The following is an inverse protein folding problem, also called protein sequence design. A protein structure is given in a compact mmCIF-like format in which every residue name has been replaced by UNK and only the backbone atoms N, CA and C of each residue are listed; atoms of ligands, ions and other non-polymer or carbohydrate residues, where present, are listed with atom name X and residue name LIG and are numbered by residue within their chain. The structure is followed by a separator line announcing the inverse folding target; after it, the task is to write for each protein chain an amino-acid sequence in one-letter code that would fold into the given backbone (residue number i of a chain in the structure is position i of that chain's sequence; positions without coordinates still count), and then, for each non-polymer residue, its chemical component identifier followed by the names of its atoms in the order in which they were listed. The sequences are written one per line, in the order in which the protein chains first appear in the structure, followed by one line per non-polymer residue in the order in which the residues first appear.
data_IF_972918107175
#
_entry.id   IF_972918107175
#
_cell.length_a   1.000
_cell.length_b   1.000
_cell.length_c   1.000
_cell.angle_alpha   90.00
_cell.angle_beta   90.00
_cell.angle_gamma   90.00
#
_symmetry.space_group_name_H-M   'P 1'
#
loop_
_entity.id
_entity.type
_entity.pdbx_description
1 polymer ?
#
# COMPACT_ATOMS: atom_id res chain seq x y z
N UNK A 1 8.24 -15.13 -7.72
CA UNK A 1 7.39 -14.38 -7.39
C UNK A 1 7.97 -12.60 -7.23
N UNK A 2 7.90 -12.30 -8.34
CA UNK A 2 8.71 -10.75 -8.27
C UNK A 2 7.26 -9.66 -7.41
N UNK A 3 7.56 -8.71 -6.62
CA UNK A 3 6.93 -7.67 -6.12
C UNK A 3 5.65 -6.96 -7.20
N UNK A 4 6.52 -6.36 -8.51
CA UNK A 4 5.82 -6.05 -9.48
C UNK A 4 4.41 -6.76 -10.27
N UNK A 5 4.81 -8.12 -10.25
CA UNK A 5 3.53 -9.10 -10.38
C UNK A 5 2.60 -9.17 -9.56
N UNK A 6 2.94 -9.14 -8.30
CA UNK A 6 1.45 -9.03 -7.55
C UNK A 6 1.15 -7.85 -7.51
N UNK A 7 1.62 -6.10 -7.77
CA UNK A 7 0.83 -5.15 -8.23
C UNK A 7 0.04 -5.11 -9.16
N UNK A 8 0.51 -5.76 -10.08
CA UNK A 8 0.01 -6.17 -11.46
C UNK A 8 -1.67 -6.54 -11.12
N UNK A 9 -1.43 -7.88 -10.40
CA UNK A 9 -2.20 -8.56 -10.19
C UNK A 9 -3.25 -7.66 -9.34
N UNK A 10 -2.75 -6.56 -8.85
CA UNK A 10 -3.62 -6.23 -7.50
C UNK A 10 -4.40 -5.21 -8.52
N UNK A 11 -4.04 -4.87 -9.55
CA UNK A 11 -4.71 -4.07 -10.29
C UNK A 11 -5.89 -4.95 -11.49
N UNK A 12 -5.66 -5.57 -12.23
CA UNK A 12 -6.16 -6.88 -12.89
C UNK A 12 -7.61 -6.83 -11.95
N UNK A 13 -7.04 -7.27 -10.62
CA UNK A 13 -8.60 -7.72 -9.66
C UNK A 13 -9.34 -6.92 -9.19
N UNK A 14 -9.07 -5.43 -9.08
CA UNK A 14 -9.56 -4.00 -9.06
C UNK A 14 -9.48 -4.41 -7.62
N UNK A 15 -8.57 -4.78 -6.90
CA UNK A 15 -8.01 -4.83 -5.16
C UNK A 15 -7.73 -3.68 -4.43
N UNK A 16 -8.23 -3.15 -3.50
CA UNK A 16 -7.81 -1.91 -3.12
C UNK A 16 -6.06 -2.32 -2.00
N UNK A 17 -6.00 -3.67 -1.60
CA UNK A 17 -5.03 -3.32 -1.02
C UNK A 17 -4.19 -5.14 -1.07
N UNK A 18 -2.78 -4.97 -1.21
CA UNK A 18 -1.76 -6.19 -1.23
C UNK A 18 -1.56 -6.30 0.35
N UNK A 19 -1.58 -7.54 1.13
CA UNK A 19 -1.12 -7.88 1.88
C UNK A 19 0.39 -8.90 2.09
N UNK A 20 1.11 -8.89 2.36
CA UNK A 20 2.62 -10.07 3.19
C UNK A 20 3.11 -9.95 4.04
N UNK A 21 2.44 -11.40 4.73
CA UNK A 21 3.02 -11.62 5.96
C UNK A 21 3.97 -13.13 5.85
N UNK A 22 4.25 -13.44 6.48
CA UNK A 22 5.17 -14.31 7.00
C UNK A 22 4.15 -15.59 7.56
N UNK A 23 4.17 -16.47 6.67
CA UNK A 23 3.38 -17.86 7.27
C UNK A 23 1.82 -17.99 6.85
N UNK A 24 1.85 -16.81 5.46
CA UNK A 24 0.42 -16.76 4.62
C UNK A 24 0.95 -16.59 3.58
N UNK A 25 -0.57 -17.05 2.28
CA UNK A 25 -0.43 -16.72 0.99
C UNK A 25 -0.26 -15.01 0.94
N UNK A 26 0.03 -14.43 -0.36
CA UNK A 26 -0.37 -13.23 -0.76
C UNK A 26 -1.65 -12.73 -0.41
N UNK A 27 -2.22 -11.91 0.08
CA UNK A 27 -3.62 -11.72 -0.28
C UNK A 27 -4.15 -10.33 -0.37
N UNK A 28 -4.98 -10.49 -1.37
CA UNK A 28 -5.65 -9.05 -1.71
C UNK A 28 -7.04 -8.77 -1.10
N UNK A 29 -7.04 -7.85 -0.89
CA UNK A 29 -8.44 -6.82 -0.69
C UNK A 29 -9.46 -6.62 -1.97
N UNK A 30 -10.20 -7.62 -2.10
CA UNK A 30 -11.12 -7.38 -3.07
C UNK A 30 -12.33 -7.18 -2.30
N UNK A 31 -13.11 -5.47 -2.87
CA UNK A 31 -14.41 -5.53 -2.28
C UNK A 31 -14.77 -5.40 -0.89
N UNK A 32 -13.48 -5.10 0.18
CA UNK A 32 -13.67 -5.15 1.03
C UNK A 32 -13.14 -6.19 1.77
N UNK A 33 -13.26 -7.82 1.29
CA UNK A 33 -13.01 -8.94 1.55
C UNK A 33 -11.48 -8.79 1.52
N UNK A 34 -10.61 -9.65 2.46
CA UNK A 34 -9.15 -10.27 2.05
C UNK A 34 -9.20 -11.72 1.33
N UNK A 35 -9.26 -12.17 0.20
CA UNK A 35 -8.97 -13.13 -0.20
C UNK A 35 -7.65 -13.46 -0.56
N UNK A 36 -7.01 -14.92 0.27
CA UNK A 36 -6.03 -15.07 0.13
C UNK A 36 -5.50 -15.70 -1.33
N UNK A 37 -4.04 -16.04 -2.30
CA UNK A 37 -4.53 -16.21 -3.51
C UNK A 37 -3.35 -18.13 -3.29
N UNK A 38 -4.30 -19.01 -2.89
CA UNK A 38 -3.78 -20.20 -2.64
C UNK A 38 -3.27 -21.00 -3.81
N UNK A 39 -3.04 -20.26 -4.59
CA UNK A 39 -1.91 -20.78 -6.15
C UNK A 39 -0.52 -20.49 -5.97
N UNK A 40 -0.36 -19.38 -5.19
CA UNK A 40 1.12 -19.02 -4.46
C UNK A 40 1.71 -19.85 -3.55
N UNK A 41 3.06 -20.27 -3.30
CA UNK A 41 3.35 -20.98 -2.17
C UNK A 41 3.24 -19.78 -0.55
N UNK A 42 3.42 -20.29 0.63
CA UNK A 42 3.14 -19.28 1.71
C UNK A 42 4.26 -18.38 2.17
N UNK A 43 4.57 -17.21 2.25
CA UNK A 43 6.18 -16.62 2.49
C UNK A 43 6.67 -17.43 3.90
N UNK A 44 7.78 -17.69 3.54
CA UNK A 44 8.93 -17.53 4.52
C UNK A 44 9.48 -16.85 5.32
N UNK A 45 9.67 -16.09 5.96
CA UNK A 45 10.15 -15.11 6.95
C UNK A 45 10.70 -14.28 6.13
N UNK A 46 12.01 -15.28 5.45
CA UNK A 46 13.33 -14.80 4.44
C UNK A 46 12.64 -13.95 2.93
N UNK A 47 11.50 -15.19 2.31
CA UNK A 47 10.76 -14.47 1.19
C UNK A 47 10.25 -13.48 1.05
N UNK A 48 9.39 -13.22 2.33
CA UNK A 48 8.80 -12.25 2.91
C UNK A 48 9.44 -11.17 2.69
N UNK A 49 10.74 -11.05 3.50
CA UNK A 49 11.86 -9.95 3.52
C UNK A 49 12.48 -9.30 2.44
N UNK A 50 12.58 -10.52 1.05
CA UNK A 50 13.67 -10.19 0.33
C UNK A 50 12.41 -9.81 -0.82
N UNK A 51 11.08 -9.85 -0.93
CA UNK A 51 10.18 -9.59 -1.62
C UNK A 51 9.90 -8.16 -1.32
N UNK A 52 9.46 -7.91 -0.07
CA UNK A 52 9.38 -6.17 0.47
C UNK A 52 10.75 -5.73 0.30
N UNK A 53 12.26 -6.18 0.24
CA UNK A 53 12.83 -5.42 0.03
C UNK A 53 13.46 -4.74 -1.48
N UNK A 54 13.16 -5.84 -1.82
CA UNK A 54 13.10 -5.50 -3.88
C UNK A 54 12.87 -4.16 -4.33
N UNK A 55 11.67 -3.47 -3.69
CA UNK A 55 11.29 -2.40 -3.21
C UNK A 55 11.76 -1.19 -3.15
N UNK A 56 12.51 -1.21 -2.23
CA UNK A 56 13.18 -0.12 -1.75
C UNK A 56 14.39 0.12 -1.81
N UNK A 57 14.60 1.03 -1.61
CA UNK A 57 15.99 2.08 -1.69
C UNK A 57 17.20 2.06 -0.55
N UNK A 58 18.34 2.18 -0.84
CA UNK A 58 19.01 1.71 0.36
C UNK A 58 19.03 2.59 1.63
N UNK A 59 18.34 4.27 1.49
CA UNK A 59 18.15 4.90 2.74
C UNK A 59 16.77 4.76 2.81
N UNK A 60 15.49 3.72 2.64
CA UNK A 60 14.58 3.65 2.82
C UNK A 60 14.56 2.20 3.61
N UNK A 61 15.88 0.84 3.33
CA UNK A 61 16.26 0.37 3.82
C UNK A 61 17.00 0.86 5.30
N UNK A 62 17.97 1.57 5.36
CA UNK A 62 18.98 1.96 6.48
C UNK A 62 17.64 2.34 7.47
N UNK A 63 16.68 3.53 6.78
CA UNK A 63 15.31 4.02 7.63
C UNK A 63 15.26 2.70 8.66
N UNK A 64 14.43 1.78 8.00
CA UNK A 64 13.39 0.40 8.64
C UNK A 64 14.44 -0.09 9.52
N UNK A 65 15.62 -0.22 9.18
CA UNK A 65 16.59 -1.49 9.98
C UNK A 65 17.28 -0.57 11.15
N UNK A 66 17.10 0.91 10.92
CA UNK A 66 18.66 1.39 12.33
C UNK A 66 18.02 2.49 12.73
N UNK A 67 16.54 3.20 12.37
CA UNK A 67 15.81 4.43 13.05
C UNK A 67 15.44 3.95 14.29
N UNK A 68 15.60 4.26 15.39
CA UNK A 68 15.19 4.23 16.80
C UNK A 68 14.06 4.88 17.13
N UNK A 69 13.72 6.02 16.16
CA UNK A 69 12.19 6.25 15.92
C UNK A 69 11.17 5.35 15.51
N UNK A 70 11.59 5.03 14.23
CA UNK A 70 10.54 4.37 12.87
C UNK A 70 11.00 2.86 13.22
N UNK A 71 11.76 2.23 14.25
CA UNK A 71 11.47 0.81 15.05
C UNK A 71 10.40 -0.26 13.76
N UNK A 72 11.52 0.00 12.91
CA UNK A 72 10.68 -1.34 11.86
C UNK A 72 9.84 -1.18 11.45
N UNK A 73 9.59 0.46 10.71
CA UNK A 73 8.30 0.52 10.19
C UNK A 73 8.75 1.65 9.15
N UNK A 74 8.12 1.78 7.87
CA UNK A 74 8.26 2.49 6.76
C UNK A 74 6.99 2.88 6.42
N UNK A 75 6.58 4.21 5.95
CA UNK A 75 5.81 4.43 5.37
C UNK A 75 6.38 5.22 3.33
N UNK A 76 6.35 5.00 2.28
CA UNK A 76 6.61 5.19 1.23
C UNK A 76 5.59 5.12 0.16
N UNK A 77 5.87 6.03 -0.84
CA UNK A 77 4.83 5.82 -2.20
C UNK A 77 5.99 5.17 -3.03
N UNK A 78 5.44 4.29 -4.02
CA UNK A 78 6.17 3.79 -5.07
C UNK A 78 4.97 3.97 -6.68
N UNK A 79 5.94 4.44 -7.62
CA UNK A 79 5.13 4.50 -8.92
C UNK A 79 5.73 3.74 -9.69
N UNK A 80 4.93 2.83 -10.24
CA UNK A 80 4.98 1.83 -11.25
C UNK A 80 4.37 2.28 -12.34
N UNK A 81 5.67 2.32 -13.87
CA UNK A 81 4.90 2.51 -15.23
C UNK A 81 4.23 1.84 -15.37
N UNK A 82 3.19 2.11 -16.22
CA UNK A 82 1.83 1.57 -16.49
C UNK A 82 1.08 0.94 -15.43
N UNK A 83 1.65 0.19 -14.35
CA UNK A 83 0.26 0.09 -13.07
C UNK A 83 -0.20 1.35 -12.50
N UNK A 84 0.31 2.36 -11.95
CA UNK A 84 -0.02 3.36 -11.75
C UNK A 84 0.89 3.35 -10.33
N UNK A 85 0.22 3.89 -8.92
CA UNK A 85 0.61 4.31 -7.68
C UNK A 85 0.37 3.53 -6.85
N UNK A 86 1.14 2.93 -5.27
CA UNK A 86 1.02 2.27 -4.55
C UNK A 86 1.87 3.18 -2.75
N UNK A 87 0.49 3.11 -2.25
CA UNK A 87 1.36 3.24 -0.60
C UNK A 87 1.66 2.22 -0.05
N UNK A 88 2.73 1.86 0.23
CA UNK A 88 3.50 0.65 1.10
C UNK A 88 3.65 1.70 2.32
N UNK A 89 3.09 0.47 3.27
CA UNK A 89 3.14 0.63 4.85
C UNK A 89 3.93 -1.10 4.75
N UNK A 90 5.32 -0.70 5.59
CA UNK A 90 6.33 -1.73 6.10
C UNK A 90 5.87 -1.74 7.10
N UNK A 91 6.04 -3.20 8.29
CA UNK A 91 6.35 -3.28 9.63
C UNK A 91 7.24 -4.57 10.03
N UNK A 92 7.38 -4.74 11.08
CA UNK A 92 8.15 -6.22 12.20
C UNK A 92 6.73 -6.60 12.38
N UNK A 93 6.10 -7.46 12.23
CA UNK A 93 5.55 -8.37 12.83
C UNK A 93 5.87 -9.94 13.29
N UNK A 94 5.72 -10.01 14.85
CA UNK A 94 6.27 -11.41 15.39
C UNK A 94 7.58 -11.26 15.00
N UNK A 95 8.76 -10.08 14.64
CA UNK A 95 9.90 -10.30 14.57
C UNK A 95 10.27 -10.87 12.48
N UNK A 96 9.27 -10.77 11.94
CA UNK A 96 9.09 -10.84 10.74
C UNK A 96 8.77 -9.71 9.79
N UNK A 97 9.30 -9.38 8.73
CA UNK A 97 8.92 -8.07 8.00
C UNK A 97 7.72 -8.79 7.39
N UNK A 98 6.61 -7.47 7.10
CA UNK A 98 5.36 -7.48 6.50
C UNK A 98 5.26 -6.36 6.12
N UNK A 99 3.91 -6.75 5.41
CA UNK A 99 3.68 -5.15 4.14
C UNK A 99 1.92 -5.32 4.31
N UNK A 100 1.63 -4.02 4.24
CA UNK A 100 0.37 -3.69 3.53
C UNK A 100 1.04 -2.57 2.53
N UNK A 101 0.05 -2.92 1.70
CA UNK A 101 0.00 -2.21 0.38
C UNK A 101 -0.82 -1.37 -0.44
N UNK A 102 -1.47 -0.25 -0.60
CA UNK A 102 -2.51 0.37 -1.26
C UNK A 102 -2.32 0.74 -2.15
N UNK A 103 -3.39 0.20 -3.26
CA UNK A 103 -3.38 1.14 -4.60
C UNK A 103 -3.68 2.31 -4.84
N UNK A 104 -3.34 3.16 -4.94
CA UNK A 104 -3.74 5.03 -5.10
C UNK A 104 -4.41 4.96 -6.71
N UNK A 105 -5.51 5.37 -6.67
CA UNK A 105 -6.52 5.52 -7.96
C UNK A 105 -5.48 6.68 -9.05
N UNK A 106 -5.40 6.15 -10.39
CA UNK A 106 -4.65 7.73 -11.24
C UNK A 106 -5.41 8.54 -11.41
N UNK A 107 -6.82 8.34 -11.36
CA UNK A 107 -7.93 9.82 -11.39
C UNK A 107 -8.35 10.04 -9.81
N UNK A 108 -8.33 11.69 -9.31
CA UNK A 108 -8.93 12.43 -8.67
C UNK A 108 -10.10 12.73 -9.27
N UNK A 109 -10.92 11.92 -8.55
CA UNK A 109 -12.61 12.14 -8.89
C UNK A 109 -13.13 13.53 -8.39
N UNK A 110 -13.88 13.83 -9.54
CA UNK A 110 -14.65 14.91 -9.30
C UNK A 110 -15.45 15.17 -8.16
N UNK A 111 -15.79 16.23 -7.53
CA UNK A 111 -16.43 16.31 -6.22
C UNK A 111 -18.02 16.00 -6.70
N UNK A 112 -18.31 16.34 -7.57
CA UNK A 112 -19.58 16.06 -8.44
C UNK A 112 -19.68 14.99 -7.92
N UNK A 113 -18.58 13.81 -8.54
CA UNK A 113 -18.58 12.39 -8.90
C UNK A 113 -18.49 11.44 -7.56
N UNK A 114 -18.54 12.38 -6.04
CA UNK A 114 -18.55 11.93 -4.88
C UNK A 114 -19.82 11.64 -4.23
N UNK A 115 -21.05 12.47 -4.55
CA UNK A 115 -22.43 12.28 -3.95
C UNK A 115 -22.11 13.18 -3.16
N UNK A 116 -21.45 14.08 -3.07
CA UNK A 116 -21.37 15.49 -1.61
C UNK A 116 -22.03 15.89 -2.40
N UNK A 117 -22.63 17.03 -1.30
CA UNK A 117 -23.42 18.14 -1.39
C UNK A 117 -23.14 19.67 -2.08
N UNK A 118 -23.11 20.48 -2.87
CA UNK A 118 -22.63 21.10 -3.20
C UNK A 118 -22.28 22.59 -2.80
N UNK A 119 -22.55 22.52 -1.33
CA UNK A 119 -22.38 23.20 -0.22
C UNK A 119 -20.72 22.94 0.05
N UNK A 120 -20.12 21.41 -0.19
CA UNK A 120 -18.49 21.31 0.01
C UNK A 120 -17.80 21.91 -1.00
N UNK A 121 -18.14 22.62 -2.42
CA UNK A 121 -17.16 23.30 -3.16
C UNK A 121 -16.86 24.61 -2.81
N UNK A 122 -17.64 25.27 -1.69
CA UNK A 122 -17.58 26.81 -1.28
C UNK A 122 -16.10 26.28 -0.21
N UNK A 123 -16.14 25.35 0.27
CA UNK A 123 -14.83 25.00 1.68
C UNK A 123 -13.55 25.37 0.91
N UNK A 124 -13.51 25.40 -0.47
CA UNK A 124 -12.29 24.74 -1.54
C UNK A 124 -12.06 26.33 -1.73
N UNK A 125 -12.69 27.49 -1.45
CA UNK A 125 -12.79 28.92 -1.74
C UNK A 125 -12.62 29.72 -0.71
N UNK A 126 -12.27 29.33 0.23
CA UNK A 126 -12.27 30.22 1.56
C UNK A 126 -11.39 30.19 1.70
N UNK A 127 -11.02 31.87 1.59
CA UNK A 127 -9.20 32.24 2.22
C UNK A 127 -8.22 32.27 3.02
N UNK A 128 -9.44 31.81 3.99
CA UNK A 128 -8.64 31.79 5.32
C UNK A 128 -9.49 30.53 6.12
N UNK A 129 -9.15 30.63 7.03
CA UNK A 129 -9.85 29.22 8.08
C UNK A 129 -9.30 28.05 8.06
N UNK A 130 -9.85 26.96 9.06
CA UNK A 130 -9.41 25.92 9.33
C UNK A 130 -10.67 25.06 8.87
N UNK A 131 -10.53 24.10 7.92
CA UNK A 131 -11.39 23.00 7.81
C UNK A 131 -11.04 21.96 7.88
N UNK A 132 -11.80 21.04 8.67
CA UNK A 132 -11.78 19.50 9.52
C UNK A 132 -12.71 18.55 8.58
N UNK A 133 -11.78 17.81 7.66
CA UNK A 133 -12.29 16.73 6.89
C UNK A 133 -12.48 15.00 7.95
#
# INVERSE_FOLDING_TARGET
MQMIDLLKKLGEMKGSDLHIMAGLHPAFRIHGKLVPMTEYDRFTPQSAKELIYSVLNDYQKQTFERDPVHRGELDFALGVSGLGRFRFNIHLQRGSVAAAVRSLSKDIPRLEDLGLHDSINKFALLRKGLVLV
#
